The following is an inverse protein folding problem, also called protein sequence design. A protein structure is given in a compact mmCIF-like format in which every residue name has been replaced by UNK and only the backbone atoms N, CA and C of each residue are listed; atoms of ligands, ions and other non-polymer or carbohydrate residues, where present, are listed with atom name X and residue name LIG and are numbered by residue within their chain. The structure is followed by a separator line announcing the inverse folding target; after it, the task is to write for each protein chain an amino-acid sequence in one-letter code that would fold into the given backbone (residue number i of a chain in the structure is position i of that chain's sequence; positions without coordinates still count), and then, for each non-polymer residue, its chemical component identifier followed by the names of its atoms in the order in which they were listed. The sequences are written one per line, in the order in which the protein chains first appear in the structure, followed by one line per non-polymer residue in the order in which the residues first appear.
data_IF_827736648074
#
_entry.id   IF_827736648074
#
_cell.length_a   1.000
_cell.length_b   1.000
_cell.length_c   1.000
_cell.angle_alpha   90.00
_cell.angle_beta   90.00
_cell.angle_gamma   90.00
#
_symmetry.space_group_name_H-M   'P 1'
#
loop_
_entity.id
_entity.type
_entity.pdbx_description
1 polymer ?
#
# COMPACT_ATOMS: atom_id res chain seq x y z
N UNK A 1 -3.96 -17.46 16.75
CA UNK A 1 -3.15 -17.02 17.04
C UNK A 1 -2.83 -16.11 15.51
N UNK A 2 -2.76 -14.35 15.73
CA UNK A 2 -2.23 -13.59 14.69
C UNK A 2 -0.83 -14.34 13.93
N UNK A 3 -0.40 -13.96 12.68
CA UNK A 3 0.68 -13.81 12.18
C UNK A 3 0.77 -12.77 11.63
N UNK A 4 1.56 -11.70 11.47
CA UNK A 4 1.77 -10.08 10.70
C UNK A 4 3.13 -10.98 9.92
N UNK A 5 2.83 -11.04 8.75
CA UNK A 5 4.22 -10.93 7.59
C UNK A 5 4.34 -9.46 7.44
N UNK A 6 5.73 -9.17 7.67
CA UNK A 6 6.20 -7.87 7.61
C UNK A 6 7.43 -7.77 6.88
N UNK A 7 6.71 -6.92 5.74
CA UNK A 7 7.47 -5.88 5.04
C UNK A 7 8.29 -4.52 5.10
N UNK A 8 9.04 -3.67 5.17
CA UNK A 8 9.22 -2.25 5.10
C UNK A 8 8.20 -1.48 4.99
N UNK A 9 8.18 -0.06 5.88
CA UNK A 9 7.83 1.12 6.24
C UNK A 9 6.95 0.69 7.53
N UNK A 10 6.18 1.68 7.77
CA UNK A 10 5.32 2.34 8.95
C UNK A 10 4.55 1.38 9.31
N UNK A 11 3.07 1.23 8.46
CA UNK A 11 2.66 0.09 8.40
C UNK A 11 2.43 -1.16 9.59
N UNK A 12 3.81 -2.26 9.60
CA UNK A 12 3.58 -3.06 10.28
C UNK A 12 4.15 -2.99 11.92
N UNK A 13 4.65 -1.65 12.11
CA UNK A 13 4.56 -0.87 13.62
C UNK A 13 2.72 -0.72 14.18
N UNK A 14 2.61 0.18 13.17
CA UNK A 14 1.18 0.77 13.55
C UNK A 14 0.61 -0.62 13.87
N UNK A 15 0.26 -1.68 13.06
CA UNK A 15 -0.48 -3.05 13.70
C UNK A 15 -0.29 -3.70 14.68
N UNK A 16 1.06 -3.74 15.13
CA UNK A 16 1.35 -4.10 16.40
C UNK A 16 1.52 -3.34 17.20
N UNK A 17 1.19 -2.01 17.11
CA UNK A 17 1.00 -1.13 18.28
C UNK A 17 -0.47 -1.07 18.62
N UNK A 18 -1.70 -1.58 17.84
CA UNK A 18 -3.03 -1.42 17.35
C UNK A 18 -3.73 -3.35 18.07
N UNK A 19 -2.91 -4.11 17.90
CA UNK A 19 -2.93 -5.28 18.53
C UNK A 19 -2.91 -5.48 20.39
N UNK A 20 -4.05 -5.99 21.00
CA UNK A 20 -4.11 -6.85 22.01
C UNK A 20 -3.08 -7.30 22.27
N UNK A 21 -2.78 -8.67 22.07
CA UNK A 21 -2.16 -9.29 22.01
C UNK A 21 -0.78 -8.82 20.71
N UNK A 22 0.40 -9.04 20.84
CA UNK A 22 1.60 -9.00 20.22
C UNK A 22 1.42 -10.32 18.94
N UNK A 23 1.32 -9.92 17.64
CA UNK A 23 1.40 -11.09 16.66
C UNK A 23 2.94 -11.72 16.61
N UNK A 24 2.58 -13.05 16.11
CA UNK A 24 3.56 -13.31 15.50
C UNK A 24 4.22 -12.31 14.70
N UNK A 25 5.57 -11.91 14.61
CA UNK A 25 6.26 -11.21 13.44
C UNK A 25 6.98 -11.70 13.00
N UNK A 26 7.00 -12.01 11.21
CA UNK A 26 7.62 -12.99 10.23
C UNK A 26 7.91 -11.70 9.53
N UNK A 27 9.31 -12.12 8.54
CA UNK A 27 9.26 -11.16 7.82
C UNK A 27 10.17 -12.31 6.63
N UNK A 28 10.16 -11.81 5.40
CA UNK A 28 11.25 -12.06 4.23
C UNK A 28 12.52 -11.61 4.73
N UNK A 29 13.77 -12.38 4.53
CA UNK A 29 15.44 -12.09 4.96
C UNK A 29 15.63 -10.46 4.46
N UNK A 30 15.14 -10.77 3.16
CA UNK A 30 15.17 -9.60 1.48
C UNK A 30 15.03 -8.10 2.15
N UNK A 31 13.39 -7.93 3.32
CA UNK A 31 12.60 -6.96 3.06
C UNK A 31 12.28 -7.17 4.56
N UNK A 32 13.23 -7.11 5.42
CA UNK A 32 13.11 -6.68 7.19
C UNK A 32 12.45 -5.38 7.86
N UNK A 33 11.48 -5.65 8.28
CA UNK A 33 10.40 -3.85 8.72
C UNK A 33 11.78 -3.74 9.62
N UNK A 34 11.23 -2.25 9.15
CA UNK A 34 12.03 -0.87 10.08
C UNK A 34 12.73 -0.71 11.56
N UNK A 35 11.48 -1.26 12.34
CA UNK A 35 11.43 -0.92 13.19
C UNK A 35 10.79 -2.52 14.14
N UNK A 36 10.53 -3.69 14.00
CA UNK A 36 9.95 -4.48 14.53
C UNK A 36 11.42 -5.40 14.22
N UNK A 37 12.07 -6.37 15.54
CA UNK A 37 12.46 -7.99 15.74
C UNK A 37 11.51 -8.81 14.88
N UNK A 38 11.93 -9.47 13.86
CA UNK A 38 11.08 -10.62 13.48
C UNK A 38 11.42 -11.81 14.99
N UNK A 39 10.33 -12.73 14.85
CA UNK A 39 10.47 -13.93 15.52
C UNK A 39 10.83 -14.93 14.59
N UNK A 40 10.41 -14.41 13.42
CA UNK A 40 10.76 -15.67 12.28
C UNK A 40 11.47 -15.09 11.02
N UNK A 41 12.42 -15.39 10.36
CA UNK A 41 12.72 -15.27 9.18
C UNK A 41 12.83 -16.11 8.33
N UNK A 42 12.31 -15.79 6.76
CA UNK A 42 12.15 -16.44 5.38
C UNK A 42 12.30 -16.51 4.66
N UNK A 43 12.64 -17.10 3.60
CA UNK A 43 13.20 -16.72 2.14
C UNK A 43 11.83 -17.71 1.24
N UNK A 44 11.26 -17.19 0.19
CA UNK A 44 10.87 -17.88 -0.70
C UNK A 44 10.62 -19.06 -1.31
N UNK A 45 12.16 -19.59 -0.99
CA UNK A 45 12.23 -20.64 -1.11
C UNK A 45 12.50 -21.91 -0.01
N UNK A 46 11.57 -21.23 0.99
CA UNK A 46 11.35 -22.12 2.50
C UNK A 46 10.21 -22.05 2.86
N UNK A 47 9.37 -21.32 2.20
CA UNK A 47 7.88 -20.78 2.39
C UNK A 47 7.08 -22.16 2.80
N UNK A 48 7.19 -23.32 2.25
CA UNK A 48 6.57 -24.68 2.68
C UNK A 48 6.95 -24.66 4.26
N UNK A 49 7.99 -24.98 4.69
CA UNK A 49 9.06 -24.82 6.13
C UNK A 49 8.48 -23.64 6.73
N UNK A 50 7.76 -22.45 6.16
CA UNK A 50 7.48 -21.62 6.78
C UNK A 50 5.80 -21.87 7.20
N UNK A 51 4.67 -22.22 6.48
CA UNK A 51 3.58 -22.65 6.57
C UNK A 51 3.20 -23.79 7.23
N UNK A 52 4.42 -24.87 7.86
CA UNK A 52 4.33 -26.09 8.64
C UNK A 52 4.27 -25.17 9.46
N UNK A 53 5.56 -24.82 10.24
CA UNK A 53 6.03 -23.90 11.23
C UNK A 53 4.82 -23.16 12.05
N UNK A 54 4.14 -22.32 11.09
CA UNK A 54 3.15 -21.41 11.75
C UNK A 54 1.88 -22.36 11.97
N UNK A 55 1.38 -23.20 11.20
CA UNK A 55 0.62 -24.43 11.68
C UNK A 55 1.41 -25.22 13.54
N UNK A 56 2.39 -25.20 13.25
CA UNK A 56 3.06 -25.89 14.34
C UNK A 56 2.51 -24.99 15.83
N UNK A 57 2.47 -23.55 15.37
CA UNK A 57 2.64 -22.41 16.34
C UNK A 57 1.52 -22.46 16.60
N UNK A 58 0.00 -22.80 15.90
CA UNK A 58 -1.29 -22.35 16.22
C UNK A 58 -1.46 -21.45 15.74
N UNK A 59 -1.13 -20.69 14.52
CA UNK A 59 -1.65 -19.51 14.07
C UNK A 59 -2.52 -19.85 13.21
N UNK A 60 -3.36 -19.14 13.40
CA UNK A 60 -4.97 -19.31 12.54
C UNK A 60 -5.38 -17.86 11.14
N UNK A 61 -4.96 -16.98 11.58
CA UNK A 61 -4.93 -15.78 10.74
C UNK A 61 -3.64 -15.24 10.44
N UNK A 62 -3.60 -14.59 9.20
CA UNK A 62 -2.09 -13.98 8.85
C UNK A 62 -2.39 -12.37 8.02
N UNK A 63 -1.97 -11.69 8.23
CA UNK A 63 -1.81 -9.92 7.69
C UNK A 63 -0.66 -10.20 7.46
N UNK A 64 -0.50 -9.46 5.95
CA UNK A 64 0.17 -8.68 5.10
C UNK A 64 0.69 -7.45 5.59
N UNK A 65 1.82 -7.19 5.75
CA UNK A 65 1.54 -5.22 5.68
C UNK A 65 3.19 -4.92 5.69
N UNK A 66 3.18 -3.75 4.60
CA UNK A 66 4.59 -3.15 4.54
C UNK A 66 5.30 -3.64 3.22
N UNK A 67 5.70 -2.56 2.38
CA UNK A 67 6.51 -3.10 1.36
C UNK A 67 7.30 -4.23 0.80
N UNK A 68 7.07 -4.94 0.34
CA UNK A 68 7.94 -6.60 -0.34
C UNK A 68 8.14 -5.72 -1.50
N UNK A 69 9.06 -5.60 -2.10
CA UNK A 69 9.46 -5.67 -3.54
C UNK A 69 10.10 -7.02 -3.85
N UNK A 70 10.27 -7.15 -5.13
CA UNK A 70 9.87 -8.60 -5.86
C UNK A 70 11.34 -9.30 -5.73
N UNK A 71 11.10 -10.37 -4.62
CA UNK A 71 12.13 -10.85 -4.12
C UNK A 71 13.12 -11.68 -5.19
N UNK A 72 14.61 -11.93 -5.19
CA UNK A 72 15.32 -12.60 -5.94
C UNK A 72 15.29 -14.06 -5.26
N UNK A 73 14.74 -15.24 -6.12
CA UNK A 73 14.39 -16.55 -5.89
C UNK A 73 15.72 -17.68 -6.59
N UNK A 74 16.35 -18.48 -5.76
CA UNK A 74 17.42 -19.58 -6.21
C UNK A 74 16.66 -20.36 -5.82
N UNK A 75 16.32 -21.12 -7.20
CA UNK A 75 15.43 -22.73 -7.60
C UNK A 75 16.60 -23.82 -6.90
N UNK A 76 17.99 -23.46 -6.73
CA UNK A 76 18.79 -24.38 -6.16
C UNK A 76 18.48 -24.65 -4.80
N UNK A 77 17.81 -23.54 -3.63
CA UNK A 77 17.39 -23.23 -2.52
C UNK A 77 16.20 -23.82 -2.20
N UNK A 78 15.30 -24.43 -3.05
CA UNK A 78 14.04 -24.47 -2.41
C UNK A 78 14.14 -25.86 -1.88
N UNK A 79 13.63 -25.94 -0.54
CA UNK A 79 13.51 -26.99 0.38
C UNK A 79 12.35 -28.05 -0.03
N UNK A 80 12.46 -29.29 0.69
CA UNK A 80 11.36 -30.26 0.67
C UNK A 80 10.30 -29.79 0.78
N UNK A 81 9.60 -28.91 1.65
CA UNK A 81 8.16 -28.84 1.57
C UNK A 81 8.27 -27.80 0.80
N UNK A 82 8.74 -27.19 0.31
CA UNK A 82 8.14 -25.73 -0.51
C UNK A 82 8.18 -26.40 -1.65
N UNK A 83 8.85 -27.36 -2.44
CA UNK A 83 9.06 -28.24 -3.85
C UNK A 83 7.67 -28.09 -4.18
N UNK A 84 6.29 -28.55 -3.80
CA UNK A 84 5.44 -28.69 -4.40
C UNK A 84 4.69 -27.66 -4.34
N UNK A 85 5.09 -26.25 -3.86
CA UNK A 85 4.52 -24.90 -4.49
C UNK A 85 5.52 -23.92 -5.25
N UNK A 86 6.56 -24.88 -5.54
CA UNK A 86 7.49 -24.38 -6.96
C UNK A 86 6.88 -23.72 -7.88
N UNK A 87 5.93 -24.69 -8.03
CA UNK A 87 5.02 -24.15 -9.61
C UNK A 87 4.22 -22.58 -9.45
N UNK A 88 3.67 -22.61 -8.56
CA UNK A 88 3.03 -21.96 -7.80
C UNK A 88 3.83 -19.92 -7.96
N UNK A 89 4.85 -20.44 -7.16
CA UNK A 89 5.99 -19.22 -6.53
C UNK A 89 6.39 -18.46 -8.63
N UNK A 90 6.74 -19.86 -9.19
CA UNK A 90 7.51 -19.10 -10.29
C UNK A 90 6.54 -18.73 -11.19
N UNK A 91 5.14 -19.09 -11.29
CA UNK A 91 4.09 -18.37 -12.00
C UNK A 91 3.47 -16.73 -10.97
N UNK A 92 3.91 -16.94 -9.85
CA UNK A 92 3.42 -15.91 -9.63
C UNK A 92 4.74 -14.68 -9.52
N UNK A 93 5.70 -15.33 -9.58
CA UNK A 93 6.92 -14.09 -10.14
C UNK A 93 7.23 -14.11 -11.70
N UNK A 94 6.23 -14.65 -12.50
CA UNK A 94 5.93 -14.46 -13.57
C UNK A 94 4.81 -12.97 -14.04
N UNK A 95 4.05 -12.78 -13.32
CA UNK A 95 2.70 -11.92 -12.88
C UNK A 95 3.63 -11.01 -12.60
N UNK A 96 2.89 -9.56 -12.99
CA UNK A 96 2.77 -8.03 -11.89
C UNK A 96 2.51 -8.40 -10.66
N UNK A 97 2.85 -7.54 -10.06
CA UNK A 97 2.63 -7.55 -8.60
C UNK A 97 1.47 -7.97 -8.16
N UNK A 98 0.46 -6.97 -8.40
CA UNK A 98 -1.04 -7.45 -7.95
C UNK A 98 -1.30 -9.55 -7.89
N UNK A 99 -1.18 -9.46 -9.09
CA UNK A 99 -0.99 -10.86 -10.06
C UNK A 99 -0.46 -11.71 -8.72
N UNK A 100 1.33 -11.74 -8.87
CA UNK A 100 2.03 -12.34 -7.59
C UNK A 100 1.29 -12.00 -6.13
N UNK A 101 0.73 -11.22 -5.45
CA UNK A 101 0.39 -10.99 -3.89
C UNK A 101 -0.98 -11.89 -4.38
N UNK A 102 -1.69 -12.24 -5.43
CA UNK A 102 -3.17 -12.78 -5.43
C UNK A 102 -2.31 -14.55 -5.31
N UNK A 103 -1.36 -14.82 -6.00
CA UNK A 103 -1.05 -16.12 -5.72
C UNK A 103 -0.38 -16.45 -4.18
N UNK A 104 -0.07 -15.21 -3.64
CA UNK A 104 0.80 -15.73 -2.38
C UNK A 104 -0.59 -16.00 -1.12
N UNK A 105 -1.83 -15.36 -1.92
CA UNK A 105 -2.78 -15.13 -0.53
C UNK A 105 -3.65 -16.78 -1.01
N UNK A 106 -3.55 -17.27 -1.71
CA UNK A 106 -3.90 -18.57 -1.90
C UNK A 106 -3.33 -19.66 -1.83
N UNK A 107 -1.85 -19.74 -1.92
CA UNK A 107 -0.81 -20.89 -1.32
C UNK A 107 -1.24 -20.65 0.61
N UNK A 108 -1.61 -19.50 1.01
CA UNK A 108 -1.42 -19.32 2.72
C UNK A 108 -3.03 -20.07 2.84
N UNK A 109 -4.24 -19.82 2.24
CA UNK A 109 -5.38 -19.85 2.23
C UNK A 109 -5.67 -21.56 2.23
N UNK A 110 -5.07 -22.01 0.87
CA UNK A 110 -4.78 -23.63 0.85
C UNK A 110 -4.14 -24.08 2.31
N UNK A 111 -3.29 -23.55 2.71
CA UNK A 111 -2.48 -24.07 3.78
C UNK A 111 -3.51 -24.19 5.45
N UNK A 112 -4.46 -23.56 4.51
CA UNK A 112 -5.62 -23.40 6.36
C UNK A 112 -5.60 -22.02 6.89
N UNK A 113 -5.10 -21.43 6.52
CA UNK A 113 -4.66 -19.74 7.67
C UNK A 113 -6.04 -18.59 6.83
N UNK A 114 -6.61 -18.36 7.66
CA UNK A 114 -7.39 -17.24 7.15
C UNK A 114 -6.43 -15.58 6.81
N UNK A 115 -6.93 -14.51 5.74
CA UNK A 115 -5.86 -14.11 5.32
C UNK A 115 -6.30 -12.65 5.38
N UNK A 116 -6.68 -11.63 6.25
CA UNK A 116 -7.27 -10.58 6.77
C UNK A 116 -6.40 -9.61 6.34
N UNK A 117 -7.40 -8.09 6.07
CA UNK A 117 -6.46 -7.16 5.53
C UNK A 117 -6.19 -6.13 7.24
N UNK A 118 -5.33 -5.42 6.96
CA UNK A 118 -4.52 -4.29 8.01
C UNK A 118 -5.69 -3.36 8.83
N UNK A 119 -6.72 -3.15 7.60
CA UNK A 119 -8.03 -2.52 8.80
C UNK A 119 -9.09 -3.29 9.22
N UNK A 120 -8.84 -4.71 9.16
CA UNK A 120 -9.79 -5.71 10.11
C UNK A 120 -9.32 -5.09 11.23
N UNK A 121 -7.50 -5.48 11.32
CA UNK A 121 -6.88 -4.91 12.77
C UNK A 121 -6.79 -4.17 13.20
N UNK A 122 -6.94 -2.56 12.41
CA UNK A 122 -6.70 -1.25 13.11
C UNK A 122 -7.92 -0.59 11.76
N UNK A 123 -9.05 -0.41 12.12
CA UNK A 123 -10.05 0.39 11.39
C UNK A 123 -10.15 1.81 11.36
N UNK A 124 -9.39 2.58 12.14
CA UNK A 124 -8.68 3.87 11.93
C UNK A 124 -7.92 4.27 10.95
N UNK A 125 -6.71 3.24 10.67
CA UNK A 125 -6.67 3.30 9.13
C UNK A 125 -7.59 4.14 7.76
N UNK A 126 -8.66 3.40 8.03
CA UNK A 126 -10.27 4.13 6.70
C UNK A 126 -10.82 4.93 7.16
N UNK A 127 -10.35 6.39 7.29
CA UNK A 127 -10.66 7.22 7.61
C UNK A 127 -12.46 7.87 6.80
N UNK A 128 -13.30 8.42 7.26
CA UNK A 128 -14.49 8.86 7.12
C UNK A 128 -14.67 9.76 5.84
N UNK A 129 -16.09 9.33 4.96
CA UNK A 129 -16.17 10.27 4.11
C UNK A 129 -15.92 11.91 4.42
N UNK A 130 -15.00 12.89 3.53
CA UNK A 130 -15.40 14.41 3.76
C UNK A 130 -13.82 14.74 3.57
N UNK A 131 -13.96 16.00 4.34
CA UNK A 131 -12.63 16.85 4.16
C UNK A 131 -11.87 16.61 5.37
N UNK A 132 -10.84 15.94 5.79
CA UNK A 132 -10.17 16.00 7.00
C UNK A 132 -9.51 17.48 7.73
N UNK A 133 -9.41 18.68 6.67
CA UNK A 133 -8.29 19.48 7.02
C UNK A 133 -9.33 20.80 7.11
N UNK A 134 -8.32 21.58 7.63
CA UNK A 134 -9.24 22.83 7.42
C UNK A 134 -9.06 23.75 5.91
N UNK A 135 -8.17 23.29 5.46
CA UNK A 135 -8.22 23.89 4.02
C UNK A 135 -9.43 23.18 2.98
N UNK A 136 -10.45 23.68 2.53
CA UNK A 136 -11.16 22.51 1.52
C UNK A 136 -10.82 22.62 0.03
N UNK A 137 -11.37 21.54 -0.33
CA UNK A 137 -11.40 22.10 -1.92
C UNK A 137 -11.68 22.85 -2.71
N UNK A 138 -10.95 23.16 -4.01
CA UNK A 138 -11.77 24.18 -4.84
C UNK A 138 -12.51 23.34 -5.76
N UNK A 139 -13.66 24.18 -6.53
CA UNK A 139 -13.93 23.16 -7.71
C UNK A 139 -12.96 23.06 -8.39
N UNK A 140 -12.17 23.40 -8.99
CA UNK A 140 -10.91 22.58 -9.34
C UNK A 140 -10.50 21.59 -9.60
N UNK A 141 -9.97 21.55 -8.23
CA UNK A 141 -9.48 20.29 -7.28
C UNK A 141 -10.63 19.29 -7.30
N UNK A 142 -12.12 19.47 -7.19
CA UNK A 142 -12.72 18.65 -7.27
C UNK A 142 -12.98 17.90 -8.82
N UNK A 143 -12.90 18.74 -10.40
CA UNK A 143 -12.71 18.70 -11.35
C UNK A 143 -11.28 17.76 -11.62
N UNK A 144 -10.52 17.70 -10.71
CA UNK A 144 -9.03 17.15 -10.65
C UNK A 144 -8.91 16.03 -10.60
N UNK A 145 -9.81 15.86 -9.05
CA UNK A 145 -9.99 14.42 -8.06
C UNK A 145 -11.06 13.61 -9.12
N UNK A 146 -11.81 14.27 -10.16
CA UNK A 146 -13.11 13.17 -10.96
C UNK A 146 -12.24 12.55 -12.25
N UNK A 147 -11.22 13.60 -12.73
CA UNK A 147 -10.09 13.55 -13.75
C UNK A 147 -8.71 11.87 -13.00
N UNK A 148 -8.26 12.34 -11.81
CA UNK A 148 -7.87 11.13 -11.31
C UNK A 148 -8.42 10.02 -11.24
N UNK A 149 -9.70 10.34 -10.78
CA UNK A 149 -10.48 8.55 -10.59
C UNK A 149 -10.52 7.94 -12.09
N UNK A 150 -11.06 8.67 -13.16
CA UNK A 150 -11.00 8.30 -14.64
C UNK A 150 -9.54 7.48 -15.13
N UNK A 151 -8.42 8.29 -14.61
CA UNK A 151 -7.17 7.86 -14.99
C UNK A 151 -6.80 6.37 -14.49
N UNK A 152 -6.58 6.51 -13.12
CA UNK A 152 -6.74 5.41 -12.23
C UNK A 152 -7.43 4.09 -12.74
N UNK A 153 -8.35 4.25 -12.71
CA UNK A 153 -10.04 3.41 -13.21
C UNK A 153 -9.11 2.95 -14.76
N UNK A 154 -8.77 3.71 -15.46
CA UNK A 154 -8.54 3.18 -16.84
C UNK A 154 -7.45 2.49 -17.39
N UNK A 155 -6.38 3.04 -16.47
CA UNK A 155 -4.97 2.28 -15.91
C UNK A 155 -5.36 0.84 -15.34
N UNK A 156 -6.13 0.45 -14.18
CA UNK A 156 -6.47 -0.56 -13.68
C UNK A 156 -6.34 -1.64 -13.93
N UNK A 157 -6.33 -1.75 -15.02
CA UNK A 157 -6.16 -3.46 -15.72
C UNK A 157 -4.86 -3.40 -16.17
N UNK A 158 -3.84 -2.27 -16.54
CA UNK A 158 -2.18 -2.58 -16.90
C UNK A 158 -1.72 -3.17 -15.74
N UNK A 159 -2.22 -2.78 -14.08
CA UNK A 159 -0.98 -2.75 -13.19
C UNK A 159 0.14 -1.89 -12.98
N UNK A 160 -0.25 -0.57 -13.84
CA UNK A 160 1.03 0.31 -13.94
C UNK A 160 1.27 1.03 -12.16
N UNK A 161 -0.16 1.99 -11.67
CA UNK A 161 0.11 2.29 -10.63
C UNK A 161 -0.93 2.72 -9.95
N UNK A 162 -1.13 3.45 -8.33
CA UNK A 162 -2.95 3.25 -7.90
C UNK A 162 -2.56 4.90 -7.55
N UNK A 163 -1.54 5.79 -7.98
CA UNK A 163 -1.51 7.26 -7.21
C UNK A 163 -1.38 8.45 -8.63
N UNK A 164 -1.79 9.47 -8.83
CA UNK A 164 -1.31 10.19 -9.79
C UNK A 164 -1.56 12.13 -9.62
N UNK A 165 -0.77 12.90 -10.20
CA UNK A 165 -0.75 14.39 -10.00
C UNK A 165 -1.55 15.20 -11.04
N UNK A 166 -2.91 15.64 -10.60
CA UNK A 166 -3.49 16.60 -11.77
C UNK A 166 -3.39 18.17 -11.32
N UNK A 167 -3.49 18.78 -12.39
CA UNK A 167 -3.55 20.37 -12.22
C UNK A 167 -4.35 20.52 -13.15
N UNK A 168 -5.81 21.44 -13.15
CA UNK A 168 -6.07 21.83 -14.31
C UNK A 168 -6.41 21.08 -15.57
N UNK A 169 -7.00 19.99 -14.87
CA UNK A 169 -7.77 18.93 -15.65
C UNK A 169 -6.34 18.39 -16.61
N UNK A 170 -4.91 18.70 -16.53
CA UNK A 170 -3.64 18.21 -17.03
C UNK A 170 -3.03 16.91 -16.24
N UNK A 171 -3.21 15.99 -16.91
CA UNK A 171 -1.85 15.04 -15.98
C UNK A 171 -0.64 15.39 -16.09
N UNK A 172 -0.48 15.49 -14.63
CA UNK A 172 1.14 16.20 -14.41
C UNK A 172 1.90 15.00 -14.50
N UNK A 173 2.09 13.77 -13.72
CA UNK A 173 2.51 12.89 -13.19
C UNK A 173 1.35 11.45 -13.45
N UNK A 174 1.94 10.31 -13.52
CA UNK A 174 1.40 9.24 -12.81
C UNK A 174 2.47 7.75 -12.23
N UNK A 175 1.90 7.68 -11.39
CA UNK A 175 2.76 6.41 -10.41
C UNK A 175 3.52 5.37 -11.35
N UNK A 176 4.56 5.06 -11.39
CA UNK A 176 4.46 3.45 -12.02
C UNK A 176 5.88 2.75 -11.24
N UNK A 177 6.52 2.15 -11.91
CA UNK A 177 7.44 1.18 -11.00
C UNK A 177 8.36 2.02 -9.83
N UNK A 178 8.68 3.36 -9.69
CA UNK A 178 8.98 3.95 -9.02
C UNK A 178 8.34 4.49 -7.67
N UNK A 179 7.56 4.67 -7.19
CA UNK A 179 6.01 4.47 -6.72
C UNK A 179 5.80 6.13 -6.37
N UNK A 180 4.69 6.43 -5.63
CA UNK A 180 4.22 7.79 -5.18
C UNK A 180 5.40 8.61 -5.04
N UNK A 181 6.32 8.37 -4.03
CA UNK A 181 7.26 8.98 -3.62
C UNK A 181 8.23 9.54 -4.85
N UNK A 182 8.92 8.86 -5.54
CA UNK A 182 9.28 9.18 -7.10
C UNK A 182 8.50 9.73 -7.98
N UNK A 183 7.56 9.67 -7.89
CA UNK A 183 6.73 10.07 -8.70
C UNK A 183 6.56 12.26 -8.27
N UNK A 184 6.28 11.88 -6.67
CA UNK A 184 6.10 13.34 -6.73
C UNK A 184 7.35 14.13 -6.52
N UNK A 185 8.74 13.48 -6.07
CA UNK A 185 9.93 13.87 -6.49
C UNK A 185 9.68 14.57 -8.00
N UNK A 186 9.79 14.00 -8.97
CA UNK A 186 10.02 14.04 -10.21
C UNK A 186 9.38 15.79 -10.43
N UNK A 187 8.07 16.02 -9.91
CA UNK A 187 7.59 17.12 -10.05
C UNK A 187 8.31 18.46 -9.34
N UNK A 188 8.95 18.35 -8.56
CA UNK A 188 9.72 19.07 -8.22
C UNK A 188 10.86 19.99 -9.12
N UNK A 189 11.04 19.05 -10.05
CA UNK A 189 12.37 19.66 -11.11
C UNK A 189 11.82 20.23 -12.56
N UNK A 190 10.48 20.66 -12.29
CA UNK A 190 9.92 21.14 -13.32
C UNK A 190 10.52 21.99 -13.84
N UNK A 191 10.54 22.46 -15.15
CA UNK A 191 11.29 23.23 -16.08
C UNK A 191 9.91 24.24 -17.03
N UNK A 192 9.87 25.39 -16.97
CA UNK A 192 9.02 26.18 -17.55
C UNK A 192 8.29 26.81 -16.84
N UNK A 193 6.29 27.26 -17.47
CA UNK A 193 5.24 26.85 -17.02
C UNK A 193 4.35 25.83 -16.81
N UNK A 194 4.32 25.65 -15.95
CA UNK A 194 3.61 24.16 -15.10
C UNK A 194 2.23 24.96 -14.91
N UNK A 195 0.90 24.07 -14.75
CA UNK A 195 0.00 24.46 -13.49
C UNK A 195 0.27 24.54 -12.59
N UNK A 196 0.15 25.33 -11.92
CA UNK A 196 0.05 25.18 -10.36
C UNK A 196 -1.29 24.63 -9.30
N UNK A 197 -0.79 24.36 -8.23
CA UNK A 197 -1.88 23.80 -7.32
C UNK A 197 -1.91 22.32 -7.88
N UNK A 198 -3.63 22.03 -8.11
CA UNK A 198 -4.32 20.68 -8.32
C UNK A 198 -4.35 19.51 -6.99
N UNK A 199 -4.41 18.52 -7.10
CA UNK A 199 -4.14 17.27 -6.27
C UNK A 199 -3.30 15.99 -6.55
N UNK A 200 -2.91 15.64 -5.33
CA UNK A 200 -2.83 13.97 -5.50
C UNK A 200 -4.16 13.15 -5.42
N UNK A 201 -4.25 12.51 -6.43
CA UNK A 201 -5.18 11.65 -6.54
C UNK A 201 -4.99 9.62 -6.21
N UNK A 202 -5.44 9.43 -4.92
CA UNK A 202 -4.72 7.96 -5.10
C UNK A 202 -6.00 7.47 -4.50
N UNK A 203 -6.44 5.43 -5.24
CA UNK A 203 -7.09 4.82 -5.05
C UNK A 203 -6.59 3.53 -5.37
N UNK A 204 -7.39 2.62 -4.85
CA UNK A 204 -6.90 1.16 -5.20
C UNK A 204 -6.94 1.00 -6.35
N UNK A 205 -6.56 -0.02 -7.21
CA UNK A 205 -6.97 -0.70 -8.69
C UNK A 205 -8.23 -1.93 -8.32
N UNK A 206 -9.21 -1.20 -9.59
CA UNK A 206 -10.53 -1.89 -9.50
C UNK A 206 -10.47 -3.60 -9.16
N UNK A 207 -9.39 -4.38 -9.24
CA UNK A 207 -9.90 -5.84 -9.20
C UNK A 207 -8.63 -5.92 -7.86
N UNK A 208 -8.26 -4.99 -6.88
CA UNK A 208 -6.72 -5.22 -5.77
C UNK A 208 -7.82 -5.69 -5.18
N UNK A 209 -6.78 -7.21 -4.83
CA UNK A 209 -7.01 -7.61 -3.17
C UNK A 209 -6.78 -6.92 -2.25
N UNK A 210 -7.93 -6.36 -1.31
CA UNK A 210 -7.62 -5.24 -0.35
C UNK A 210 -7.07 -5.97 0.97
N UNK A 211 -6.77 -7.09 1.30
CA UNK A 211 -6.39 -7.88 2.58
C UNK A 211 -4.84 -7.78 2.31
N UNK A 212 -4.39 -7.36 1.14
CA UNK A 212 -2.96 -7.56 0.88
C UNK A 212 -1.98 -6.18 0.57
N UNK A 213 -2.22 -5.45 -0.10
CA UNK A 213 -1.95 -4.17 -0.49
C UNK A 213 -2.89 -2.76 -1.32
N UNK A 214 -3.32 -2.24 0.00
CA UNK A 214 -3.97 -1.03 0.07
C UNK A 214 -2.75 0.14 -0.18
N UNK A 215 -3.29 0.97 -1.20
CA UNK A 215 -2.35 2.15 -1.25
C UNK A 215 -2.31 2.79 0.21
N UNK A 216 -1.22 3.65 0.65
CA UNK A 216 -0.97 4.25 2.20
C UNK A 216 -1.11 5.50 1.49
N UNK A 217 -1.13 6.87 2.84
CA UNK A 217 -0.32 8.26 2.99
C UNK A 217 -0.02 8.42 4.13
N UNK A 218 1.33 9.24 4.42
CA UNK A 218 0.96 9.44 6.06
C UNK A 218 1.99 10.87 6.21
N UNK A 219 2.08 11.48 6.99
CA UNK A 219 2.79 12.48 7.28
C UNK A 219 3.79 12.57 6.33
N UNK A 220 4.69 12.06 5.78
CA UNK A 220 5.42 12.23 4.53
C UNK A 220 5.08 13.26 3.67
N UNK A 221 3.61 11.75 2.71
CA UNK A 221 3.04 12.16 1.84
C UNK A 221 3.11 13.84 1.53
N UNK A 222 2.01 14.24 2.74
CA UNK A 222 2.04 15.50 2.43
C UNK A 222 2.88 16.82 2.47
N UNK A 223 4.59 16.30 3.02
CA UNK A 223 5.79 17.14 2.93
C UNK A 223 5.89 16.63 1.29
N UNK A 224 5.73 16.00 0.47
CA UNK A 224 6.23 15.76 -0.45
C UNK A 224 5.26 16.45 -1.59
N UNK A 225 3.86 15.89 -1.42
CA UNK A 225 2.31 16.92 -2.16
C UNK A 225 3.00 18.53 -1.79
N UNK A 226 3.25 18.40 -1.19
CA UNK A 226 3.51 20.13 -0.48
C UNK A 226 5.12 20.70 -1.65
N UNK A 227 6.12 20.15 -1.93
CA UNK A 227 7.53 20.19 -2.31
C UNK A 227 6.69 19.91 -4.04
N UNK A 228 5.87 19.19 -3.96
CA UNK A 228 5.41 19.11 -5.90
C UNK A 228 4.58 20.20 -5.95
N UNK A 229 4.35 21.17 -5.01
CA UNK A 229 3.36 22.41 -5.69
C UNK A 229 1.85 21.98 -5.64
N UNK A 230 1.64 20.91 -5.06
CA UNK A 230 0.06 20.39 -5.34
C UNK A 230 -0.48 21.08 -3.99
N UNK A 231 -2.21 21.32 -3.98
CA UNK A 231 -2.32 22.04 -3.32
C UNK A 231 -3.37 20.99 -2.18
N UNK A 232 -3.72 19.49 -2.60
CA UNK A 232 -4.18 18.76 -1.82
C UNK A 232 -3.95 17.48 -2.34
N UNK A 233 -4.34 16.15 -1.13
CA UNK A 233 -4.63 15.00 -1.46
C UNK A 233 -6.13 14.72 -1.63
N UNK A 234 -6.21 13.68 -2.56
CA UNK A 234 -7.40 13.06 -2.88
C UNK A 234 -7.48 11.94 -2.89
N UNK A 235 -8.28 10.99 -2.08
CA UNK A 235 -8.31 9.62 -1.28
C UNK A 235 -9.17 8.71 -1.57
N UNK A 236 -9.32 7.29 -2.30
CA UNK A 236 -10.59 6.99 -2.34
C UNK A 236 -11.35 6.59 -0.80
N UNK A 237 -12.31 6.64 -0.45
CA UNK A 237 -13.20 6.09 0.45
C UNK A 237 -13.05 4.37 0.59
N UNK A 238 -12.98 4.00 1.59
CA UNK A 238 -12.41 2.67 1.64
C UNK A 238 -11.15 2.01 1.24
N UNK A 239 -10.42 2.56 0.20
CA UNK A 239 -9.62 1.81 -0.43
C UNK A 239 -8.16 2.66 -0.28
N UNK A 240 -7.43 3.53 0.95
CA UNK A 240 -6.59 4.20 0.85
C UNK A 240 -6.17 4.08 2.51
N UNK A 241 -5.20 3.74 2.94
CA UNK A 241 -4.80 3.34 4.31
C UNK A 241 -4.84 5.10 4.87
N UNK A 242 -4.60 5.34 5.79
CA UNK A 242 -3.87 6.77 6.42
C UNK A 242 -3.17 6.27 7.75
N UNK A 243 -2.04 6.59 7.20
CA UNK A 243 -0.91 5.63 8.46
C UNK A 243 -0.82 7.18 9.71
N UNK A 244 -1.50 7.06 10.86
CA UNK A 244 -1.32 8.09 11.96
C UNK A 244 -2.17 9.31 11.55
N UNK A 245 -3.33 9.33 11.43
CA UNK A 245 -4.19 10.23 11.21
C UNK A 245 -4.20 11.44 11.43
N UNK A 246 -4.03 11.12 12.85
CA UNK A 246 -4.02 12.85 13.72
C UNK A 246 -2.38 13.28 13.28
N UNK A 247 -1.49 13.43 13.01
CA UNK A 247 -0.44 13.82 12.43
C UNK A 247 -0.54 13.77 11.00
N UNK A 248 -1.39 13.26 10.06
CA UNK A 248 -1.20 13.12 8.46
C UNK A 248 -2.26 14.58 8.56
N UNK A 249 -2.71 15.03 9.23
CA UNK A 249 -4.12 16.35 9.52
C UNK A 249 -3.51 17.61 9.73
N UNK A 250 -2.43 17.22 11.14
CA UNK A 250 -1.94 18.19 11.57
C UNK A 250 -0.50 19.32 10.80
N UNK A 251 -0.34 17.68 10.14
CA UNK A 251 1.03 18.16 9.00
C UNK A 251 0.37 18.89 7.95
N UNK A 252 -0.68 18.39 7.33
CA UNK A 252 -1.16 18.83 6.04
C UNK A 252 -1.74 20.44 6.29
N UNK A 253 -2.36 20.75 7.85
CA UNK A 253 -2.81 22.12 8.33
C UNK A 253 -1.97 22.57 8.26
N UNK A 254 -0.57 22.14 8.78
CA UNK A 254 0.92 22.93 8.90
C UNK A 254 1.24 23.27 7.63
N UNK A 255 1.19 22.76 6.73
CA UNK A 255 1.66 22.84 5.46
C UNK A 255 0.38 24.07 4.27
N UNK A 256 -0.88 23.69 4.54
CA UNK A 256 -1.72 24.64 4.54
C UNK A 256 -2.58 23.68 2.66
N UNK A 257 -2.83 22.43 3.06
CA UNK A 257 -2.83 21.52 2.24
C UNK A 257 -4.07 21.18 2.27
N UNK A 258 -5.26 20.39 1.47
CA UNK A 258 -6.53 19.61 1.95
C UNK A 258 -6.44 17.95 1.95
N UNK A 259 -7.26 17.46 2.58
CA UNK A 259 -6.79 16.11 2.49
C UNK A 259 -8.51 15.80 2.46
N UNK A 260 -8.66 15.36 1.10
CA UNK A 260 -10.33 14.84 1.12
C UNK A 260 -10.38 13.07 0.69
N UNK A 261 -11.11 12.59 1.69
CA UNK A 261 -11.69 11.58 1.72
C UNK A 261 -13.03 11.06 0.30
N UNK A 262 -13.52 10.69 -0.96
CA UNK A 262 -13.73 10.77 -1.53
C UNK A 262 -14.32 9.36 -1.58
N UNK A 263 -16.08 9.37 -2.03
CA UNK A 263 -16.51 8.17 -2.42
C UNK A 263 -16.34 8.13 -3.78
N UNK A 264 -15.82 7.06 -4.28
CA UNK A 264 -15.87 6.81 -5.65
C UNK A 264 -16.84 5.66 -6.62
N UNK A 265 -17.45 5.59 -7.59
CA UNK A 265 -17.13 6.96 -8.89
C UNK A 265 -17.14 8.47 -8.23
N UNK A 266 -16.91 9.29 -8.64
CA UNK A 266 -16.60 10.77 -8.48
C UNK A 266 -17.47 11.36 -9.51
#
# INVERSE_FOLDING_TARGET
MLALICGQGALPTRIVKNCYMRPLIVSLTQFQPDELVPDINFRLETLGTLLDLLNQREVTTVCFAGGIRRPDINSTLIDEFTQPLAASISEAMAKGDDGALRVMIEIFEQAGFDVIGADDIVPDLLPSVGVLTKRLPTLQDQTDATRGHAIIAGVSNLDVGQACAIANGQVLAMEAYGGTDWMLNSLTERVGSWPLGGVLFKAPKIAQDRRFDLPCIGPETCQKVKEAGLSGIVIAHAGVLVLDVADVIAEADRLDLFIWVCEVPL
#
